data_IF_852399663505
#
_entry.id   IF_852399663505
#
_cell.length_a   1.000
_cell.length_b   1.000
_cell.length_c   1.000
_cell.angle_alpha   90.00
_cell.angle_beta   90.00
_cell.angle_gamma   90.00
#
_symmetry.space_group_name_H-M   'P 1'
#
loop_
_entity.id
_entity.type
_entity.pdbx_description
1 polymer ?
#
# COMPACT_ATOMS: atom_id res chain seq x y z
N UNK A 1 -49.69 36.30 31.45
CA UNK A 1 -48.48 35.95 32.12
C UNK A 1 -47.44 36.09 30.89
N UNK A 2 -46.70 36.70 30.77
CA UNK A 2 -45.29 37.01 29.82
C UNK A 2 -44.31 35.73 30.17
N UNK A 3 -44.10 34.65 29.13
CA UNK A 3 -43.27 33.94 28.94
C UNK A 3 -41.64 34.87 28.96
N UNK A 4 -41.22 35.30 30.03
CA UNK A 4 -39.74 35.71 30.05
C UNK A 4 -38.90 34.66 29.68
N UNK A 5 -38.72 34.24 27.83
CA UNK A 5 -37.49 33.20 27.59
C UNK A 5 -36.09 34.55 27.60
N UNK A 6 -34.96 33.96 28.18
CA UNK A 6 -34.11 34.43 28.14
C UNK A 6 -33.27 34.43 26.91
N UNK A 7 -33.52 35.81 26.83
CA UNK A 7 -32.94 36.24 24.88
C UNK A 7 -31.69 36.00 24.48
N UNK A 8 -31.69 34.81 24.18
CA UNK A 8 -30.38 34.30 23.37
C UNK A 8 -31.12 34.69 21.76
N UNK A 9 -30.18 36.07 21.16
CA UNK A 9 -30.82 36.16 20.20
C UNK A 9 -30.42 35.63 18.56
N UNK A 10 -31.49 35.17 18.68
CA UNK A 10 -31.74 34.57 17.19
C UNK A 10 -31.86 35.36 16.06
N UNK A 11 -30.57 35.01 15.93
CA UNK A 11 -30.40 36.25 14.01
C UNK A 11 -31.20 35.22 13.54
N UNK A 12 -32.52 35.57 13.19
CA UNK A 12 -33.22 35.43 11.82
C UNK A 12 -32.25 35.24 10.42
N UNK A 13 -31.76 34.49 10.29
CA UNK A 13 -30.81 34.45 8.80
C UNK A 13 -32.09 34.45 7.73
N UNK A 14 -31.69 36.13 7.16
CA UNK A 14 -32.66 35.87 6.10
C UNK A 14 -32.65 35.32 4.81
N UNK A 15 -31.91 34.21 4.90
CA UNK A 15 -31.44 33.28 3.76
C UNK A 15 -31.66 31.84 3.66
N UNK A 16 -33.25 31.99 3.52
CA UNK A 16 -34.24 30.60 3.23
C UNK A 16 -32.94 30.25 1.68
N UNK A 17 -32.11 29.44 2.01
CA UNK A 17 -31.91 29.00 0.64
C UNK A 17 -32.49 27.76 0.25
N UNK A 18 -33.11 28.22 -1.58
CA UNK A 18 -33.80 27.11 -1.65
C UNK A 18 -33.09 25.81 -1.91
N UNK A 19 -32.39 25.04 -0.81
CA UNK A 19 -31.90 23.88 -0.96
C UNK A 19 -32.99 22.65 -0.80
N UNK A 20 -33.90 22.61 -1.62
CA UNK A 20 -34.59 21.34 -1.30
C UNK A 20 -33.92 20.16 -2.03
N UNK A 21 -33.14 19.47 -0.94
CA UNK A 21 -32.70 18.12 -1.15
C UNK A 21 -33.58 17.45 -0.59
N UNK A 22 -34.62 16.94 -1.06
CA UNK A 22 -35.51 16.26 -0.74
C UNK A 22 -36.60 16.16 0.07
N UNK A 23 -36.69 15.50 1.49
CA UNK A 23 -37.27 15.55 2.64
C UNK A 23 -36.59 16.48 3.16
N UNK A 24 -37.89 17.48 3.99
CA UNK A 24 -37.69 18.63 4.99
C UNK A 24 -36.74 18.30 6.09
N UNK A 25 -37.20 17.09 6.74
CA UNK A 25 -36.42 16.88 7.52
C UNK A 25 -34.52 16.49 7.15
N UNK A 26 -34.43 15.90 5.98
CA UNK A 26 -32.91 15.60 5.76
C UNK A 26 -32.08 17.30 5.15
N UNK A 27 -32.82 18.33 5.34
CA UNK A 27 -32.03 19.81 4.42
C UNK A 27 -31.71 20.16 6.17
N UNK A 28 -32.86 20.14 6.69
CA UNK A 28 -32.81 20.77 8.19
C UNK A 28 -31.85 19.62 9.29
N UNK A 29 -31.43 18.49 8.92
CA UNK A 29 -30.48 17.96 9.72
C UNK A 29 -29.02 18.63 9.45
N UNK A 30 -29.18 18.47 7.95
CA UNK A 30 -27.95 19.38 7.31
C UNK A 30 -27.66 20.75 7.77
N UNK A 31 -28.36 21.53 7.77
CA UNK A 31 -28.74 22.88 8.06
C UNK A 31 -28.21 22.98 9.55
N UNK A 32 -28.62 22.17 10.35
CA UNK A 32 -27.97 21.98 11.67
C UNK A 32 -26.54 21.53 11.98
N UNK A 33 -25.80 20.67 11.35
CA UNK A 33 -25.03 20.14 11.49
C UNK A 33 -23.82 21.61 10.91
N UNK A 34 -23.90 22.66 9.69
CA UNK A 34 -23.65 23.69 9.45
C UNK A 34 -23.92 24.50 10.46
N UNK A 35 -24.89 25.09 10.63
CA UNK A 35 -24.84 26.26 12.20
C UNK A 35 -23.95 25.66 13.26
N UNK A 36 -24.29 24.73 13.66
CA UNK A 36 -23.11 24.12 14.62
C UNK A 36 -21.35 24.16 14.44
N UNK A 37 -20.99 25.42 13.91
CA UNK A 37 -19.47 25.08 13.00
C UNK A 37 -18.59 24.66 14.08
N UNK A 38 -18.42 24.54 15.83
CA UNK A 38 -17.57 23.93 16.52
C UNK A 38 -17.46 22.56 16.08
N UNK A 39 -18.85 22.25 16.55
CA UNK A 39 -18.78 20.56 16.28
C UNK A 39 -18.73 20.27 14.75
N UNK A 40 -19.09 20.80 14.10
CA UNK A 40 -18.88 20.34 12.41
C UNK A 40 -17.43 20.38 12.05
N UNK A 41 -16.56 21.31 12.76
CA UNK A 41 -14.92 21.45 12.43
C UNK A 41 -14.55 20.38 13.45
N UNK A 42 -14.84 20.00 14.96
CA UNK A 42 -14.66 18.87 15.90
C UNK A 42 -14.67 17.11 14.78
N UNK A 43 -15.89 17.51 14.71
CA UNK A 43 -16.13 16.17 13.92
C UNK A 43 -15.53 16.09 12.39
N UNK A 44 -15.34 16.99 11.40
CA UNK A 44 -15.19 16.81 10.29
C UNK A 44 -13.09 16.23 10.59
N UNK A 45 -12.51 17.20 11.77
CA UNK A 45 -11.13 16.89 11.86
C UNK A 45 -10.65 15.48 12.28
N UNK A 46 -11.92 14.72 13.25
CA UNK A 46 -11.54 13.48 13.82
C UNK A 46 -11.86 12.45 12.42
N UNK A 47 -12.83 12.83 11.35
CA UNK A 47 -13.20 12.06 10.79
C UNK A 47 -11.84 11.86 9.14
N UNK A 48 -11.57 13.46 9.30
CA UNK A 48 -10.33 13.60 8.48
C UNK A 48 -9.06 13.01 8.89
N UNK A 49 -8.79 12.96 10.13
CA UNK A 49 -7.46 12.68 10.54
C UNK A 49 -7.09 11.28 10.75
N UNK A 50 -8.48 10.26 10.65
CA UNK A 50 -8.56 9.21 10.76
C UNK A 50 -8.45 8.87 9.28
N UNK A 51 -9.20 9.40 8.00
CA UNK A 51 -8.78 8.88 6.76
C UNK A 51 -6.73 9.24 6.44
N UNK A 52 -6.26 10.23 6.94
CA UNK A 52 -5.10 11.23 6.83
C UNK A 52 -4.20 9.90 7.50
N UNK A 53 -4.64 9.18 8.68
CA UNK A 53 -3.80 8.18 8.80
C UNK A 53 -3.60 6.76 8.27
N UNK A 54 -4.49 6.32 7.90
CA UNK A 54 -4.98 5.44 7.09
C UNK A 54 -4.58 5.31 5.94
N UNK A 55 -4.75 6.37 5.13
CA UNK A 55 -4.11 6.58 3.79
C UNK A 55 -2.38 6.64 3.96
N UNK A 56 -1.91 7.42 5.14
CA UNK A 56 0.03 7.13 5.50
C UNK A 56 0.47 6.06 5.78
N UNK A 57 -0.21 5.63 6.82
CA UNK A 57 -0.01 4.10 6.79
C UNK A 57 0.10 3.00 6.12
N UNK A 58 -1.23 3.06 4.85
CA UNK A 58 -0.71 2.33 3.82
C UNK A 58 0.61 2.34 3.53
N UNK A 59 1.41 3.39 3.06
CA UNK A 59 2.47 4.13 2.29
C UNK A 59 3.48 3.51 3.03
N UNK A 60 3.37 3.76 4.75
CA UNK A 60 4.47 3.13 5.06
C UNK A 60 4.61 1.71 5.60
N UNK A 61 3.55 0.64 5.11
CA UNK A 61 3.64 -0.41 5.32
C UNK A 61 3.88 -1.43 4.13
N UNK A 62 3.32 -0.40 2.87
CA UNK A 62 4.44 -0.49 1.36
C UNK A 62 5.64 -0.53 1.63
N UNK A 63 6.00 0.93 1.74
CA UNK A 63 7.38 0.66 2.26
C UNK A 63 8.44 -0.30 3.08
N UNK A 64 7.97 -0.33 4.23
CA UNK A 64 8.58 -1.73 4.96
C UNK A 64 8.21 -2.95 4.11
N UNK A 65 7.44 -3.77 3.37
CA UNK A 65 7.19 -4.33 2.54
C UNK A 65 8.77 -4.69 1.56
N UNK A 66 8.69 -3.37 0.75
CA UNK A 66 9.85 -3.29 -0.24
C UNK A 66 11.40 -3.57 0.71
N UNK A 67 11.35 -3.20 2.12
CA UNK A 67 12.54 -3.81 2.50
C UNK A 67 13.18 -4.57 3.07
N UNK A 68 12.26 -5.67 2.84
CA UNK A 68 12.58 -7.16 2.99
C UNK A 68 12.81 -7.95 2.05
N UNK A 69 14.13 -8.40 1.38
CA UNK A 69 14.66 -9.25 0.42
C UNK A 69 13.84 -10.22 0.28
N UNK A 70 13.21 -11.06 1.14
CA UNK A 70 12.93 -12.13 1.67
C UNK A 70 11.49 -12.38 0.52
N UNK A 71 10.86 -10.97 0.23
CA UNK A 71 9.72 -10.84 -0.81
C UNK A 71 9.82 -10.88 -2.31
N UNK A 72 10.52 -11.42 -3.00
CA UNK A 72 11.25 -10.90 -3.74
C UNK A 72 10.49 -11.83 -5.21
N UNK A 73 10.07 -11.87 -6.20
CA UNK A 73 9.38 -13.47 -6.92
C UNK A 73 10.44 -14.64 -7.17
N UNK A 74 11.46 -14.25 -7.40
CA UNK A 74 12.50 -14.78 -7.72
C UNK A 74 12.75 -15.76 -6.25
N UNK A 75 12.74 -15.69 -4.86
CA UNK A 75 13.39 -15.96 -3.82
C UNK A 75 13.35 -17.27 -3.70
N UNK A 76 14.61 -18.02 -3.49
CA UNK A 76 14.96 -19.84 -3.48
C UNK A 76 14.44 -19.92 -2.17
N UNK A 77 14.30 -21.35 -2.01
CA UNK A 77 14.32 -21.98 -0.95
C UNK A 77 15.78 -22.64 -0.48
N UNK A 78 16.41 -23.29 -1.66
CA UNK A 78 17.94 -23.59 -1.57
C UNK A 78 18.83 -22.53 -2.41
N UNK A 79 19.91 -22.32 -2.15
CA UNK A 79 20.64 -21.18 -2.64
C UNK A 79 21.59 -21.79 -2.36
N UNK A 80 22.71 -21.93 -4.21
CA UNK A 80 23.84 -22.42 -3.85
C UNK A 80 24.59 -21.26 -4.97
N UNK A 81 25.68 -20.87 -4.20
CA UNK A 81 26.81 -20.06 -4.52
C UNK A 81 28.41 -20.45 -5.32
N UNK A 82 28.80 -20.32 -6.17
CA UNK A 82 29.89 -20.40 -5.73
C UNK A 82 31.29 -20.13 -4.93
N UNK A 83 31.94 -20.62 -4.73
CA UNK A 83 32.87 -20.11 -3.13
C UNK A 83 33.58 -19.09 -3.65
N UNK A 84 33.73 -17.73 -3.12
CA UNK A 84 34.28 -16.53 -3.97
C UNK A 84 33.65 -15.69 -5.29
N UNK A 85 32.31 -16.79 -5.30
CA UNK A 85 31.62 -15.74 -6.47
C UNK A 85 32.50 -16.29 -7.56
N UNK A 86 32.60 -17.57 -7.73
CA UNK A 86 33.46 -18.38 -8.87
C UNK A 86 32.00 -18.57 -9.44
N UNK A 87 32.18 -19.18 -11.20
CA UNK A 87 31.48 -19.24 -12.13
C UNK A 87 31.59 -20.99 -12.05
N UNK A 88 31.41 -21.72 -10.93
CA UNK A 88 31.64 -23.02 -10.49
C UNK A 88 30.53 -24.26 -11.35
N UNK A 89 29.45 -23.19 -11.14
CA UNK A 89 27.42 -23.73 -11.12
C UNK A 89 27.49 -24.35 -12.47
N UNK A 90 27.78 -25.98 -12.92
CA UNK A 90 27.26 -26.08 -14.64
C UNK A 90 25.91 -25.98 -14.75
N UNK A 91 25.57 -25.76 -15.50
CA UNK A 91 24.27 -25.88 -16.40
C UNK A 91 23.36 -27.11 -16.04
N UNK A 92 24.07 -28.45 -16.70
CA UNK A 92 24.34 -29.68 -16.18
C UNK A 92 23.28 -30.08 -14.74
N UNK A 93 24.26 -29.27 -14.01
CA UNK A 93 23.95 -29.53 -12.48
C UNK A 93 22.12 -28.78 -12.46
N UNK A 94 22.02 -27.74 -12.95
CA UNK A 94 20.52 -27.09 -12.91
C UNK A 94 19.60 -28.05 -13.49
N UNK A 95 20.18 -28.63 -14.36
CA UNK A 95 18.92 -29.75 -15.15
C UNK A 95 19.18 -30.99 -13.90
N UNK A 96 20.19 -31.60 -12.92
CA UNK A 96 19.96 -32.48 -12.10
C UNK A 96 19.06 -31.97 -11.40
N UNK A 97 19.32 -31.06 -10.58
CA UNK A 97 19.11 -29.91 -9.43
C UNK A 97 16.83 -29.98 -10.13
N UNK A 98 16.78 -30.11 -11.13
CA UNK A 98 15.31 -29.81 -11.35
C UNK A 98 14.76 -31.44 -11.73
N UNK A 99 15.34 -32.38 -11.64
CA UNK A 99 15.17 -33.67 -11.74
C UNK A 99 14.85 -34.29 -10.40
N UNK A 100 15.35 -33.68 -9.60
CA UNK A 100 15.14 -33.97 -8.10
C UNK A 100 13.48 -34.25 -7.30
N UNK A 101 12.79 -34.80 -7.09
CA UNK A 101 11.64 -34.94 -6.85
C UNK A 101 11.30 -34.15 -5.61
N UNK A 102 10.48 -33.30 -5.38
CA UNK A 102 9.90 -32.08 -4.85
C UNK A 102 10.69 -30.70 -5.20
N UNK A 103 11.49 -30.51 -6.16
CA UNK A 103 11.93 -29.31 -6.72
C UNK A 103 11.32 -28.80 -7.89
N UNK A 104 10.29 -27.61 -7.81
CA UNK A 104 9.64 -26.96 -8.62
C UNK A 104 10.29 -26.43 -9.19
N UNK A 105 10.95 -25.14 -9.22
CA UNK A 105 11.38 -24.26 -10.38
C UNK A 105 13.26 -24.47 -9.63
N UNK A 106 14.04 -24.75 -10.63
CA UNK A 106 15.79 -24.18 -10.61
C UNK A 106 16.04 -22.98 -11.60
N UNK A 107 16.43 -21.76 -10.92
CA UNK A 107 17.13 -20.32 -11.99
C UNK A 107 18.71 -20.67 -11.63
N UNK A 108 19.51 -20.21 -12.62
CA UNK A 108 20.69 -19.98 -12.83
C UNK A 108 20.77 -18.62 -12.84
N UNK A 109 21.95 -17.65 -12.31
CA UNK A 109 21.96 -16.55 -12.60
C UNK A 109 23.08 -16.12 -12.69
N UNK A 110 24.21 -15.21 -12.98
CA UNK A 110 25.68 -14.69 -12.97
C UNK A 110 25.48 -13.40 -12.61
N UNK A 111 26.73 -12.89 -11.73
CA UNK A 111 27.02 -11.49 -11.55
C UNK A 111 28.31 -11.59 -10.98
N UNK A 112 28.85 -10.27 -12.72
CA UNK A 112 30.16 -9.88 -13.03
C UNK A 112 30.03 -8.93 -11.65
N UNK A 113 31.29 -8.37 -10.80
CA UNK A 113 31.08 -7.54 -10.43
C UNK A 113 32.49 -6.52 -11.11
N UNK A 114 32.27 -5.27 -10.72
CA UNK A 114 33.71 -4.83 -11.25
C UNK A 114 33.75 -4.88 -13.21
N UNK A 115 32.58 -4.77 -13.62
CA UNK A 115 32.77 -5.36 -15.33
C UNK A 115 32.96 -3.89 -15.81
N UNK A 116 34.11 -3.50 -16.79
CA UNK A 116 35.01 -2.15 -17.34
C UNK A 116 33.22 -2.00 -18.40
N UNK A 117 32.76 -0.91 -18.04
CA UNK A 117 31.87 -0.23 -18.98
C UNK A 117 32.04 1.23 -19.48
N UNK A 118 31.27 1.47 -20.25
CA UNK A 118 31.87 3.07 -20.54
C UNK A 118 30.17 3.44 -21.21
N UNK A 119 29.49 5.01 -21.36
CA UNK A 119 28.48 5.24 -21.73
C UNK A 119 28.43 6.91 -22.52
N UNK A 120 28.18 6.83 -23.66
CA UNK A 120 28.51 8.35 -24.41
C UNK A 120 27.78 9.32 -23.56
N UNK A 121 26.69 9.00 -22.89
CA UNK A 121 25.93 9.91 -22.10
C UNK A 121 26.10 10.37 -20.85
N UNK A 122 26.59 9.58 -19.89
CA UNK A 122 26.94 9.11 -18.49
C UNK A 122 28.04 8.79 -18.26
N UNK A 123 28.85 9.32 -17.35
CA UNK A 123 30.50 8.83 -16.40
C UNK A 123 30.24 7.42 -15.58
N UNK A 124 30.38 6.46 -16.02
CA UNK A 124 30.60 4.96 -15.84
C UNK A 124 31.45 4.08 -16.75
N UNK A 125 32.40 4.38 -15.14
CA UNK A 125 33.90 3.15 -15.90
C UNK A 125 33.50 1.51 -15.42
N UNK A 126 32.70 1.47 -14.54
CA UNK A 126 32.28 -0.18 -14.36
C UNK A 126 30.96 -0.43 -13.76
N UNK A 127 30.45 -1.46 -14.09
CA UNK A 127 29.21 -1.82 -13.71
C UNK A 127 28.85 -3.19 -12.77
N UNK A 128 27.91 -3.31 -11.84
CA UNK A 128 27.37 -4.94 -11.76
C UNK A 128 27.00 -5.25 -13.59
N UNK A 129 27.05 -6.18 -13.70
CA UNK A 129 26.82 -7.33 -15.26
C UNK A 129 26.29 -8.28 -14.54
N UNK A 130 24.61 -8.17 -14.44
CA UNK A 130 24.15 -9.60 -14.06
C UNK A 130 23.31 -10.45 -15.53
N UNK A 131 23.23 -11.55 -15.15
CA UNK A 131 22.29 -12.23 -16.11
C UNK A 131 20.78 -13.15 -15.34
N UNK A 132 19.66 -12.78 -16.01
CA UNK A 132 18.36 -13.38 -15.27
C UNK A 132 17.97 -14.58 -16.40
N UNK A 133 17.75 -15.60 -16.11
CA UNK A 133 17.56 -16.83 -17.02
C UNK A 133 15.95 -15.69 -17.28
N UNK A 134 15.13 -17.11 -18.27
CA UNK A 134 13.57 -16.47 -18.30
C UNK A 134 12.91 -16.57 -17.31
N UNK A 135 13.06 -17.47 -16.19
CA UNK A 135 12.26 -17.42 -15.23
C UNK A 135 12.01 -16.26 -14.11
N UNK A 136 13.31 -15.62 -13.85
CA UNK A 136 13.63 -14.76 -13.34
C UNK A 136 13.21 -12.97 -13.97
N UNK A 137 13.68 -13.30 -15.39
CA UNK A 137 12.94 -11.79 -16.74
C UNK A 137 11.15 -12.15 -16.40
N UNK A 138 10.53 -13.23 -15.86
CA UNK A 138 9.13 -13.42 -16.64
C UNK A 138 8.72 -12.62 -15.29
N UNK A 139 9.19 -13.47 -13.52
CA UNK A 139 9.20 -13.15 -13.03
C UNK A 139 9.33 -11.31 -12.08
N UNK A 140 10.23 -10.71 -12.60
CA UNK A 140 10.28 -9.74 -12.43
C UNK A 140 9.71 -8.31 -13.17
N UNK A 141 8.77 -9.18 -14.51
CA UNK A 141 7.88 -7.95 -15.13
C UNK A 141 7.22 -7.36 -14.23
N UNK A 142 6.37 -7.54 -12.90
CA UNK A 142 5.61 -6.37 -12.15
C UNK A 142 6.56 -5.72 -11.47
N UNK A 143 7.82 -5.57 -11.61
CA UNK A 143 8.88 -5.01 -11.07
C UNK A 143 9.50 -3.51 -12.31
N UNK A 144 8.85 -3.71 -13.60
CA UNK A 144 9.39 -2.60 -14.21
C UNK A 144 8.79 -1.43 -13.68
N UNK A 145 9.83 -0.44 -13.60
CA UNK A 145 9.10 0.85 -12.73
C UNK A 145 9.74 2.04 -14.51
N UNK A 146 10.52 1.93 -15.33
CA UNK A 146 10.39 2.38 -16.02
C UNK A 146 10.76 2.08 -17.99
N UNK A 147 10.28 2.56 -18.50
CA UNK A 147 10.38 1.72 -19.70
C UNK A 147 9.77 0.66 -20.44
N UNK A 148 10.12 -0.64 -20.49
CA UNK A 148 9.53 -1.90 -20.97
C UNK A 148 10.77 -3.24 -20.86
N UNK A 149 10.19 -4.40 -20.54
CA UNK A 149 11.09 -5.57 -20.63
C UNK A 149 12.11 -5.42 -21.85
N UNK A 150 13.30 -5.99 -21.55
CA UNK A 150 13.87 -6.73 -22.57
C UNK A 150 13.63 -7.70 -23.46
N UNK A 151 14.06 -7.54 -25.06
CA UNK A 151 13.79 -8.85 -25.39
C UNK A 151 15.05 -9.69 -25.11
N UNK A 152 14.25 -10.58 -24.99
CA UNK A 152 15.01 -11.78 -24.63
C UNK A 152 15.94 -12.49 -25.32
N UNK A 153 15.28 -12.12 -27.42
CA UNK A 153 15.86 -13.50 -28.14
C UNK A 153 17.39 -12.79 -28.35
N UNK A 154 18.02 -13.95 -28.70
CA UNK A 154 19.36 -14.09 -28.57
C UNK A 154 20.36 -12.75 -29.34
N UNK A 155 19.45 -12.49 -30.56
CA UNK A 155 20.10 -11.39 -31.20
C UNK A 155 19.95 -9.98 -30.97
N UNK A 156 19.41 -10.00 -30.29
CA UNK A 156 18.70 -8.44 -29.08
C UNK A 156 20.14 -8.20 -28.39
N UNK A 157 20.31 -6.54 -28.29
CA UNK A 157 21.26 -5.78 -27.46
C UNK A 157 20.52 -5.24 -26.74
N UNK A 158 19.59 -5.46 -25.96
CA UNK A 158 18.45 -4.83 -24.58
C UNK A 158 19.22 -5.26 -23.97
N UNK A 159 19.02 -4.48 -22.49
CA UNK A 159 19.22 -4.85 -21.65
C UNK A 159 18.32 -3.76 -20.60
N UNK A 160 18.01 -4.48 -19.23
CA UNK A 160 17.68 -3.56 -18.56
C UNK A 160 18.42 -3.16 -16.88
N UNK A 161 18.28 -2.11 -16.24
CA UNK A 161 19.05 -1.78 -15.17
C UNK A 161 18.13 -2.37 -13.98
N UNK A 162 18.69 -1.37 -12.70
CA UNK A 162 18.31 -1.48 -11.28
C UNK A 162 18.05 -0.06 -11.00
N UNK A 163 17.06 0.46 -11.03
CA UNK A 163 16.32 1.80 -10.38
C UNK A 163 16.93 1.79 -9.10
N UNK A 164 18.04 2.96 -8.81
CA UNK A 164 18.50 3.51 -7.67
C UNK A 164 18.79 5.15 -7.83
N UNK A 165 18.81 5.92 -6.57
CA UNK A 165 19.06 7.38 -7.13
C UNK A 165 20.70 7.70 -7.40
N UNK A 166 21.24 6.82 -6.94
CA UNK A 166 22.35 6.97 -7.31
C UNK A 166 22.90 6.47 -9.15
N UNK A 167 22.38 5.31 -9.70
CA UNK A 167 22.62 4.85 -10.68
C UNK A 167 22.56 6.48 -11.61
N UNK A 168 23.64 6.45 -12.45
CA UNK A 168 23.99 7.65 -13.64
C UNK A 168 22.88 7.20 -15.05
N UNK A 169 22.67 5.74 -15.36
CA UNK A 169 22.13 5.26 -16.35
C UNK A 169 20.57 4.99 -16.17
N UNK A 170 20.13 5.51 -17.46
CA UNK A 170 18.82 5.23 -17.85
C UNK A 170 18.28 4.93 -18.91
N UNK A 171 16.62 4.88 -18.40
CA UNK A 171 16.08 4.11 -20.32
C UNK A 171 16.17 5.25 -20.78
N UNK A 172 17.03 4.23 -22.30
CA UNK A 172 17.29 5.19 -23.69
C UNK A 172 18.96 5.19 -23.55
N UNK A 173 19.52 4.97 -22.42
CA UNK A 173 20.57 5.51 -22.74
C UNK A 173 21.34 4.35 -23.01
N UNK A 174 22.81 4.42 -23.48
CA UNK A 174 23.48 3.12 -24.15
C UNK A 174 24.62 3.05 -23.45
N UNK A 175 24.80 1.68 -23.08
CA UNK A 175 26.31 1.43 -22.48
C UNK A 175 27.20 0.14 -23.34
N UNK A 176 28.10 0.65 -23.06
CA UNK A 176 29.54 -0.34 -24.03
C UNK A 176 29.89 -1.37 -23.14
N UNK A 177 29.87 -2.26 -23.52
CA UNK A 177 30.23 -3.86 -22.73
C UNK A 177 30.64 -4.67 -23.59
N UNK A 178 31.94 -5.17 -23.05
CA UNK A 178 32.87 -6.58 -23.98
C UNK A 178 32.31 -6.01 -25.35
N UNK A 179 32.77 -4.87 -25.95
CA UNK A 179 33.09 -4.90 -26.93
C UNK A 179 31.57 -4.51 -28.14
N UNK A 180 30.30 -4.21 -27.09
CA UNK A 180 29.15 -3.87 -27.77
C UNK A 180 28.20 -2.83 -26.92
N UNK A 181 27.44 -2.20 -28.14
CA UNK A 181 26.62 -1.20 -27.34
C UNK A 181 25.32 -1.98 -27.30
N UNK A 182 24.92 -1.62 -26.07
CA UNK A 182 23.70 -2.16 -25.02
C UNK A 182 22.69 -0.90 -24.84
N UNK A 183 21.67 -1.37 -25.28
CA UNK A 183 20.67 0.12 -24.89
C UNK A 183 19.64 -0.76 -23.60
N UNK A 184 19.69 0.06 -22.82
CA UNK A 184 18.98 0.10 -21.37
C UNK A 184 17.02 0.37 -21.88
N UNK A 185 16.73 -0.42 -22.14
CA UNK A 185 15.06 -0.18 -22.56
C UNK A 185 14.51 -0.19 -21.26
N UNK A 186 14.85 -0.44 -20.02
CA UNK A 186 13.70 -0.35 -18.99
C UNK A 186 14.34 -0.54 -17.78
N UNK A 187 13.76 -0.45 -16.27
CA UNK A 187 14.32 -0.50 -14.92
C UNK A 187 13.62 -1.13 -14.16
N UNK A 188 13.99 -1.97 -13.45
CA UNK A 188 13.36 -2.61 -12.13
C UNK A 188 13.40 -1.80 -10.58
N UNK A 189 12.16 -1.84 -9.92
CA UNK A 189 12.70 -1.42 -8.72
C UNK A 189 13.28 -1.95 -7.85
N UNK A 190 13.67 -3.29 -8.06
CA UNK A 190 14.64 -4.12 -7.63
C UNK A 190 15.69 -5.31 -8.05
N UNK A 191 16.22 -5.62 -7.65
CA UNK A 191 16.91 -6.36 -8.52
C UNK A 191 17.90 -7.93 -7.62
N UNK A 192 18.78 -8.25 -7.50
CA UNK A 192 19.24 -9.91 -7.28
C UNK A 192 20.97 -8.96 -6.90
N UNK A 193 21.34 -8.03 -7.66
CA UNK A 193 22.56 -7.98 -7.37
C UNK A 193 22.47 -6.19 -7.50
N UNK A 194 22.04 -5.76 -5.64
CA UNK A 194 22.34 -4.80 -5.11
C UNK A 194 23.12 -3.89 -5.35
N UNK A 195 23.68 -3.18 -6.33
CA UNK A 195 24.79 -2.00 -6.36
C UNK A 195 24.51 -1.11 -7.05
N UNK A 196 24.72 0.23 -6.73
CA UNK A 196 24.84 1.67 -7.46
C UNK A 196 24.90 1.81 -8.85
N UNK A 197 25.36 0.99 -9.74
CA UNK A 197 25.46 1.01 -11.38
C UNK A 197 25.24 -0.60 -12.00
N UNK A 198 23.85 -1.29 -12.04
CA UNK A 198 23.35 -2.78 -12.50
C UNK A 198 23.40 -2.81 -13.63
N UNK A 199 23.40 -3.20 -14.63
CA UNK A 199 23.32 -3.90 -16.35
C UNK A 199 22.66 -5.55 -15.95
N UNK A 200 21.25 -5.36 -16.52
CA UNK A 200 20.87 -6.89 -15.95
C UNK A 200 20.58 -7.14 -17.68
N UNK A 201 21.01 -8.68 -17.93
CA UNK A 201 20.78 -8.92 -19.23
C UNK A 201 19.89 -10.43 -19.33
N UNK A 202 19.06 -10.33 -20.30
CA UNK A 202 19.00 -11.70 -20.50
C UNK A 202 19.77 -12.58 -20.51
N UNK A 203 19.66 -13.90 -20.60
CA UNK A 203 21.14 -15.07 -20.17
C UNK A 203 21.27 -15.43 -21.77
N UNK A 204 21.00 -15.04 -22.47
CA UNK A 204 21.16 -15.76 -23.82
C UNK A 204 22.49 -14.30 -24.74
N UNK A 205 22.31 -13.21 -23.80
CA UNK A 205 22.54 -11.93 -24.91
C UNK A 205 24.39 -11.86 -23.13
N UNK A 206 24.19 -12.28 -22.46
CA UNK A 206 25.09 -12.40 -21.05
C UNK A 206 25.82 -13.17 -21.49
N UNK A 207 25.62 -14.69 -21.90
CA UNK A 207 26.27 -16.03 -22.76
C UNK A 207 27.44 -15.43 -23.76
N UNK A 208 26.83 -14.50 -24.68
CA UNK A 208 27.46 -13.81 -25.60
C UNK A 208 28.74 -12.77 -25.44
N UNK A 209 28.41 -11.80 -23.84
CA UNK A 209 29.16 -10.78 -23.82
C UNK A 209 30.62 -11.61 -23.24
N UNK A 210 30.34 -12.64 -22.20
CA UNK A 210 31.16 -12.85 -21.07
C UNK A 210 31.75 -14.33 -21.82
N UNK A 211 31.05 -14.77 -22.70
CA UNK A 211 31.16 -16.12 -23.20
C UNK A 211 31.20 -17.96 -21.92
N UNK A 212 30.38 -17.27 -20.53
CA UNK A 212 30.21 -17.59 -20.00
C UNK A 212 29.69 -19.36 -19.78
N UNK A 213 30.39 -20.19 -19.50
CA UNK A 213 29.24 -21.36 -19.86
C UNK A 213 28.59 -21.91 -18.27
N UNK A 214 29.16 -21.17 -16.98
CA UNK A 214 28.30 -21.74 -15.64
C UNK A 214 27.86 -20.76 -15.47
N UNK A 215 27.47 -20.29 -14.13
CA UNK A 215 26.81 -19.68 -13.54
C UNK A 215 27.88 -19.59 -11.61
N UNK A 216 27.56 -18.32 -11.27
CA UNK A 216 27.73 -17.90 -9.82
C UNK A 216 26.95 -18.39 -8.99
N UNK A 217 25.56 -18.46 -9.14
CA UNK A 217 24.38 -19.03 -8.05
C UNK A 217 23.32 -19.53 -8.93
N UNK A 218 22.78 -20.15 -8.43
CA UNK A 218 21.78 -21.17 -8.84
C UNK A 218 21.08 -20.83 -7.31
N UNK A 219 19.24 -20.49 -7.76
CA UNK A 219 17.89 -20.97 -6.62
C UNK A 219 17.59 -22.05 -7.15
N UNK A 220 16.93 -23.02 -6.08
CA UNK A 220 15.77 -24.21 -6.33
C UNK A 220 14.66 -23.49 -5.21
N UNK A 221 13.46 -22.96 -6.16
CA UNK A 221 12.23 -23.37 -5.49
C UNK A 221 11.69 -24.26 -5.62
N UNK A 222 11.07 -24.75 -3.40
CA UNK A 222 10.52 -26.41 -3.56
C UNK A 222 9.05 -25.82 -4.17
N UNK A 223 8.41 -27.10 -3.80
CA UNK A 223 7.25 -27.47 -4.53
C UNK A 223 6.59 -28.22 -2.87
N UNK A 224 5.28 -28.30 -2.96
CA UNK A 224 4.26 -28.94 -1.54
C UNK A 224 4.85 -30.49 -1.46
N UNK A 225 5.39 -30.98 -2.26
CA UNK A 225 5.99 -32.27 -2.32
C UNK A 225 7.52 -32.42 -1.65
N UNK A 226 8.16 -31.32 -1.36
CA UNK A 226 9.52 -31.69 -1.36
C UNK A 226 9.90 -32.19 0.53
N UNK A 227 10.53 -32.68 0.63
CA UNK A 227 10.82 -33.40 1.81
C UNK A 227 12.42 -33.29 2.39
N UNK A 228 12.94 -33.40 3.68
CA UNK A 228 14.41 -33.31 4.01
C UNK A 228 15.15 -34.65 2.98
N UNK A 229 14.87 -35.43 2.72
CA UNK A 229 15.90 -36.21 1.64
C UNK A 229 15.63 -34.77 0.11
N UNK A 230 14.74 -34.29 -0.06
CA UNK A 230 15.08 -33.34 -1.01
C UNK A 230 16.11 -32.39 -1.04
N UNK A 231 16.08 -31.85 -0.09
CA UNK A 231 16.97 -31.20 0.83
C UNK A 231 18.48 -32.05 0.78
N UNK A 232 18.34 -32.59 1.24
CA UNK A 232 19.73 -33.65 1.45
C UNK A 232 20.62 -34.36 -0.09
N UNK A 233 19.43 -34.23 -1.36
CA UNK A 233 20.11 -34.64 -2.37
C UNK A 233 20.41 -33.44 -3.20
N UNK A 234 19.75 -32.31 -2.57
CA UNK A 234 20.50 -31.49 -3.30
C UNK A 234 21.87 -30.51 -2.56
N UNK A 235 21.94 -31.48 -1.48
CA UNK A 235 23.05 -30.70 -1.12
C UNK A 235 24.31 -31.91 -1.24
N UNK A 236 23.70 -32.89 -1.68
CA UNK A 236 24.77 -34.25 -2.09
C UNK A 236 25.51 -33.68 -3.65
N UNK A 237 24.55 -33.00 -4.42
CA UNK A 237 24.95 -32.37 -5.67
C UNK A 237 26.42 -31.49 -5.39
N UNK A 238 26.23 -30.56 -4.17
CA UNK A 238 27.39 -29.70 -4.40
C UNK A 238 29.08 -30.09 -3.91
N UNK A 239 30.12 -29.57 -4.63
CA UNK A 239 31.23 -29.70 -4.42
C UNK A 239 31.98 -28.61 -2.88
N UNK A 240 33.10 -29.18 -2.71
CA UNK A 240 34.07 -28.21 -1.83
C UNK A 240 33.79 -26.56 -2.06
N UNK A 241 33.57 -26.36 -3.55
CA UNK A 241 33.60 -25.28 -4.24
C UNK A 241 32.55 -24.82 -4.79
N UNK A 242 31.09 -24.92 -3.80
CA UNK A 242 30.18 -24.80 -3.87
C UNK A 242 29.58 -24.75 -2.58
N UNK A 243 28.51 -23.22 -1.88
CA UNK A 243 28.57 -23.02 -0.52
C UNK A 243 26.58 -23.35 -1.13
N UNK A 244 26.07 -24.21 -0.35
CA UNK A 244 24.70 -25.04 0.17
C UNK A 244 23.62 -24.04 0.86
N UNK A 245 23.43 -22.94 0.91
CA UNK A 245 22.44 -22.25 1.95
C UNK A 245 21.30 -22.78 1.56
N UNK A 246 20.28 -23.27 2.94
CA UNK A 246 19.28 -23.06 3.14
C UNK A 246 18.59 -22.01 3.76
N UNK A 247 17.42 -21.53 2.84
CA UNK A 247 17.27 -19.87 3.47
C UNK A 247 15.89 -20.33 4.03
N UNK A 248 15.40 -21.17 4.18
CA UNK A 248 13.88 -21.50 3.95
C UNK A 248 13.59 -20.48 5.57
N UNK A 249 14.30 -20.68 6.51
CA UNK A 249 14.16 -20.32 7.70
C UNK A 249 14.23 -18.89 7.74
N UNK A 250 15.32 -18.31 7.19
CA UNK A 250 15.06 -17.06 7.08
C UNK A 250 13.88 -16.36 6.67
N UNK A 251 13.68 -16.75 5.12
CA UNK A 251 12.32 -16.44 4.32
C UNK A 251 11.26 -16.34 5.55
N UNK A 252 11.20 -17.51 5.92
CA UNK A 252 9.82 -17.71 6.96
C UNK A 252 9.78 -16.44 7.76
N UNK A 253 11.21 -16.24 8.69
CA UNK A 253 11.31 -15.38 9.78
C UNK A 253 11.63 -13.78 9.15
N UNK A 254 11.19 -13.49 7.75
CA UNK A 254 10.97 -12.26 6.95
C UNK A 254 10.03 -12.07 7.01
N UNK A 255 8.82 -13.37 6.14
CA UNK A 255 7.68 -13.29 6.01
C UNK A 255 6.48 -13.28 7.18
N UNK A 256 7.24 -13.44 8.56
CA UNK A 256 6.51 -13.29 9.92
C UNK A 256 6.81 -11.91 10.55
N UNK A 257 7.68 -11.20 10.47
CA UNK A 257 8.23 -10.12 10.57
C UNK A 257 7.45 -9.26 10.02
N UNK A 258 6.95 -9.45 8.02
CA UNK A 258 6.03 -8.96 7.64
C UNK A 258 4.98 -8.77 8.10
N UNK A 259 4.29 -10.13 8.54
CA UNK A 259 2.85 -10.10 8.87
C UNK A 259 2.82 -9.56 10.41
N UNK A 260 3.71 -9.62 11.06
CA UNK A 260 3.58 -9.11 12.39
C UNK A 260 3.65 -7.28 12.37
N UNK A 261 4.50 -6.97 11.42
CA UNK A 261 4.45 -5.36 11.51
C UNK A 261 2.93 -5.27 10.93
N UNK A 262 2.25 -6.17 10.04
CA UNK A 262 1.16 -5.49 9.16
C UNK A 262 -0.32 -5.57 10.16
N UNK A 263 0.34 -6.53 11.35
CA UNK A 263 -0.60 -7.08 12.16
C UNK A 263 -0.86 -5.46 13.39
N UNK A 264 0.73 -5.33 13.85
CA UNK A 264 0.68 -4.19 14.38
C UNK A 264 0.06 -2.71 13.92
N UNK A 265 0.48 -2.29 12.61
CA UNK A 265 -0.21 -1.52 12.09
C UNK A 265 -1.74 -1.11 11.75
N UNK A 266 -1.82 -2.20 11.26
CA UNK A 266 -3.85 -2.48 11.24
C UNK A 266 -4.44 -2.60 12.87
N UNK A 267 -3.97 -3.20 13.65
CA UNK A 267 -4.45 -3.13 15.04
C UNK A 267 -4.63 -1.58 15.06
N UNK A 268 -3.21 -0.50 15.19
CA UNK A 268 -3.02 0.71 15.31
C UNK A 268 -4.44 1.35 14.82
N UNK A 269 -4.49 0.96 13.31
CA UNK A 269 -5.57 1.81 12.67
C UNK A 269 -6.83 1.64 13.37
N UNK A 270 -6.93 0.12 13.39
CA UNK A 270 -8.33 -0.20 13.87
C UNK A 270 -8.80 0.67 15.57
N UNK A 271 -7.69 0.90 16.08
CA UNK A 271 -7.85 1.54 17.76
C UNK A 271 -7.97 3.02 17.26
N UNK A 272 -7.54 3.34 16.16
CA UNK A 272 -7.80 5.20 15.59
C UNK A 272 -9.25 4.96 15.31
N UNK A 273 -10.01 3.93 14.39
CA UNK A 273 -10.79 3.69 13.85
C UNK A 273 -11.94 3.84 15.18
N UNK A 274 -11.77 3.07 16.27
CA UNK A 274 -12.65 3.09 17.40
C UNK A 274 -12.43 4.04 18.49
N UNK A 275 -11.71 5.04 18.18
CA UNK A 275 -11.45 6.21 19.01
C UNK A 275 -12.56 7.42 18.03
N UNK A 276 -12.34 7.22 16.74
CA UNK A 276 -13.34 7.88 15.95
C UNK A 276 -14.91 7.34 16.24
N UNK A 277 -15.01 6.51 16.03
CA UNK A 277 -16.77 6.01 16.00
C UNK A 277 -16.37 6.32 17.45
N UNK A 278 -16.34 6.13 18.26
CA UNK A 278 -16.64 6.33 19.56
C UNK A 278 -16.87 8.50 20.27
N UNK A 279 -15.93 9.46 20.08
CA UNK A 279 -15.68 11.09 19.17
C UNK A 279 -17.26 10.98 18.56
N UNK A 280 -17.45 10.58 17.64
CA UNK A 280 -18.91 10.80 16.30
C UNK A 280 -20.02 10.25 17.62
N UNK A 281 -20.17 8.96 18.44
CA UNK A 281 -21.58 8.65 18.90
C UNK A 281 -21.62 9.89 20.42
N UNK A 282 -20.70 9.75 20.37
CA UNK A 282 -20.48 10.47 22.18
C UNK A 282 -21.14 11.99 21.47
N UNK A 283 -20.44 13.06 20.39
CA UNK A 283 -20.69 14.34 19.93
C UNK A 283 -22.21 14.51 19.25
N UNK A 284 -22.40 13.12 19.07
CA UNK A 284 -24.03 13.28 18.05
C UNK A 284 -25.09 13.28 19.43
N UNK A 285 -24.32 12.17 20.40
CA UNK A 285 -25.35 11.97 21.50
C UNK A 285 -25.20 13.51 22.56
N UNK A 286 -24.44 14.04 22.48
CA UNK A 286 -24.53 15.45 23.32
C UNK A 286 -25.12 16.37 22.88
N UNK A 287 -24.83 16.33 21.07
CA UNK A 287 -25.76 17.49 20.39
C UNK A 287 -27.33 17.04 20.47
N UNK A 288 -27.99 16.01 20.66
CA UNK A 288 -29.57 15.25 20.75
C UNK A 288 -30.28 16.02 22.38
N UNK A 289 -29.17 15.13 22.73
CA UNK A 289 -29.29 15.67 24.53
C UNK A 289 -29.09 17.33 24.96
N UNK A 290 -28.37 18.15 24.02
CA UNK A 290 -28.77 19.78 24.19
C UNK A 290 -29.92 19.88 23.96
N UNK A 291 -30.14 19.42 22.71
CA UNK A 291 -31.52 19.85 22.00
C UNK A 291 -32.92 19.35 22.19
N UNK A 292 -33.04 18.17 23.23
CA UNK A 292 -34.27 17.69 23.59
C UNK A 292 -35.74 18.08 23.46
N UNK A 293 -35.25 18.98 24.27
CA UNK A 293 -36.48 20.48 24.72
C UNK A 293 -36.74 20.89 22.97
N UNK A 294 -35.86 21.12 22.37
CA UNK A 294 -36.31 21.73 20.94
C UNK A 294 -37.52 19.89 19.90
N UNK A 295 -36.40 19.23 20.04
CA UNK A 295 -36.89 17.79 19.66
C UNK A 295 -38.62 17.69 20.40
N UNK A 296 -38.57 17.95 21.44
CA UNK A 296 -40.05 17.76 22.25
C UNK A 296 -41.92 18.87 21.53
N UNK A 297 -40.36 19.92 21.49
CA UNK A 297 -41.37 21.10 20.55
C UNK A 297 -41.62 20.13 19.05
N UNK A 298 -41.09 19.53 18.65
CA UNK A 298 -41.16 19.56 17.01
C UNK A 298 -42.25 18.62 17.02
N UNK A 299 -42.35 17.51 18.39
CA UNK A 299 -43.09 15.96 18.32
C UNK A 299 -44.43 16.29 18.67
N UNK A 300 -44.44 17.72 19.42
CA UNK A 300 -45.73 18.44 20.00
C UNK A 300 -46.72 19.01 18.57
N UNK A 301 -45.92 19.82 17.94
CA UNK A 301 -46.63 20.30 17.02
C UNK A 301 -46.84 18.82 15.65
N UNK A 302 -46.59 17.87 16.05
CA UNK A 302 -46.99 16.57 15.02
C UNK A 302 -45.76 15.79 13.85
N UNK A 303 -44.25 15.94 14.24
CA UNK A 303 -43.32 15.55 13.97
C UNK A 303 -43.22 14.21 14.52
N UNK A 304 -43.18 13.15 13.66
CA UNK A 304 -42.88 12.07 14.01
C UNK A 304 -41.03 10.98 14.54
N UNK A 305 -41.32 10.15 15.47
CA UNK A 305 -39.93 9.86 16.28
C UNK A 305 -38.94 9.07 14.86
N UNK A 306 -39.73 9.06 13.93
CA UNK A 306 -39.10 8.28 12.53
C UNK A 306 -38.57 9.47 12.08
N UNK A 307 -39.37 10.59 11.72
CA UNK A 307 -38.71 11.99 11.08
C UNK A 307 -37.42 12.47 11.84
N UNK A 308 -37.56 12.57 13.05
CA UNK A 308 -36.36 13.14 13.97
C UNK A 308 -35.30 12.02 14.31
N UNK A 309 -35.43 10.64 13.91
CA UNK A 309 -34.11 10.29 13.70
C UNK A 309 -33.79 10.10 12.36
N UNK A 310 -34.37 10.62 11.23
CA UNK A 310 -33.60 10.91 9.83
C UNK A 310 -33.19 12.30 9.83
N UNK A 311 -33.56 13.30 10.85
CA UNK A 311 -32.89 14.34 10.76
C UNK A 311 -31.76 14.44 11.36
N UNK A 312 -31.41 13.57 12.87
CA UNK A 312 -30.12 13.62 12.99
C UNK A 312 -29.10 12.41 12.77
N UNK A 313 -29.95 11.49 11.82
CA UNK A 313 -28.65 10.26 10.69
C UNK A 313 -28.22 11.36 9.43
N UNK A 314 -29.23 12.63 9.11
CA UNK A 314 -28.55 13.63 8.08
C UNK A 314 -27.44 14.88 8.88
N UNK A 315 -27.63 15.35 10.01
CA UNK A 315 -26.80 15.65 10.99
C UNK A 315 -25.51 15.06 10.98
N UNK A 316 -25.17 13.40 11.35
CA UNK A 316 -24.36 12.65 10.87
C UNK A 316 -24.20 12.23 10.16
N UNK A 317 -23.96 11.82 8.80
CA UNK A 317 -23.96 11.91 7.39
C UNK A 317 -23.52 13.37 6.74
N UNK A 318 -23.53 14.61 7.17
CA UNK A 318 -23.17 15.84 7.12
C UNK A 318 -21.66 15.89 7.39
N UNK A 319 -21.52 15.04 8.71
CA UNK A 319 -20.11 15.22 9.35
C UNK A 319 -19.36 14.35 8.82
N UNK A 320 -20.01 12.71 8.19
CA UNK A 320 -19.44 12.43 7.56
C UNK A 320 -19.17 12.50 6.01
N UNK A 321 -19.86 13.31 5.33
CA UNK A 321 -18.99 13.86 4.02
C UNK A 321 -18.19 14.44 4.32
N UNK A 322 -18.41 15.81 5.08
CA UNK A 322 -17.63 16.67 5.21
C UNK A 322 -16.17 16.31 5.87
N UNK A 323 -15.90 15.04 6.26
CA UNK A 323 -14.56 14.28 7.06
C UNK A 323 -14.18 13.63 6.10
N UNK A 324 -15.26 12.92 4.95
CA UNK A 324 -14.74 12.39 3.84
C UNK A 324 -13.71 13.18 2.81
N UNK A 325 -14.01 14.32 2.34
CA UNK A 325 -13.82 14.89 1.69
C UNK A 325 -12.82 16.03 1.84
N UNK A 326 -12.87 16.37 3.20
CA UNK A 326 -11.15 16.94 3.83
C UNK A 326 -10.14 15.88 4.06
N UNK A 327 -10.84 14.95 4.50
CA UNK A 327 -9.91 13.81 4.78
C UNK A 327 -9.21 12.87 3.48
N UNK A 328 -10.04 13.08 2.33
CA UNK A 328 -9.60 12.34 1.16
C UNK A 328 -8.53 13.53 0.69
N UNK A 329 -8.71 14.45 0.73
CA UNK A 329 -7.97 15.82 0.02
C UNK A 329 -6.73 15.72 0.67
N UNK A 330 -6.67 15.91 1.79
CA UNK A 330 -5.29 15.78 2.68
C UNK A 330 -4.90 14.87 2.98
N UNK A 331 -5.37 13.54 2.94
CA UNK A 331 -4.68 12.21 3.08
C UNK A 331 -4.32 11.72 1.94
N UNK A 332 -4.60 11.93 0.76
CA UNK A 332 -4.01 12.14 -0.70
C UNK A 332 -2.90 12.74 -0.89
N UNK A 333 -3.42 14.31 -1.01
CA UNK A 333 -1.74 14.93 -0.93
C UNK A 333 -0.49 14.48 -0.20
N UNK A 334 -1.26 14.36 1.43
CA UNK A 334 0.35 13.64 2.16
C UNK A 334 0.35 12.31 1.98
N UNK A 335 0.08 11.49 1.39
CA UNK A 335 -0.08 9.90 1.18
C UNK A 335 0.76 9.86 -0.02
N UNK A 336 0.53 11.04 -0.92
CA UNK A 336 1.55 11.16 -2.64
C UNK A 336 3.18 11.52 -2.48
N UNK A 337 3.17 12.87 -1.72
CA UNK A 337 3.97 13.13 -1.10
C UNK A 337 4.66 12.28 -0.30
N UNK A 338 4.26 11.46 1.17
CA UNK A 338 5.62 10.45 1.56
C UNK A 338 5.45 9.35 0.76
N UNK A 339 4.49 8.80 -0.41
CA UNK A 339 5.31 8.28 -1.72
C UNK A 339 6.51 8.48 -2.40
N UNK A 340 6.54 9.88 -2.53
CA UNK A 340 7.29 10.04 -3.68
C UNK A 340 8.51 10.30 -2.50
N UNK A 341 8.48 10.25 -1.33
CA UNK A 341 9.84 10.78 -0.75
C UNK A 341 10.45 10.15 -0.29
N UNK A 342 9.59 8.26 0.03
CA UNK A 342 9.89 7.06 0.87
C UNK A 342 10.00 5.58 -0.71
N UNK A 343 9.27 5.72 -1.70
CA UNK A 343 9.04 4.64 -2.12
C UNK A 343 9.13 4.91 -3.64
N UNK A 344 9.02 6.29 -4.44
CA UNK A 344 9.53 6.71 -5.74
C UNK A 344 11.13 7.05 -5.91
N UNK A 345 11.55 7.66 -4.59
CA UNK A 345 13.05 7.81 -4.70
C UNK A 345 13.98 7.28 -4.80
N UNK A 346 13.60 5.80 -3.34
CA UNK A 346 14.13 4.96 -3.67
C UNK A 346 14.49 3.47 -4.73
N UNK A 347 12.52 3.61 -5.17
CA UNK A 347 12.47 2.20 -5.84
C UNK A 347 11.76 2.90 -7.14
N UNK A 348 11.42 3.70 -7.92
CA UNK A 348 11.37 4.46 -8.77
C UNK A 348 9.63 4.38 -9.15
N UNK A 349 9.05 3.27 -8.18
CA UNK A 349 8.04 3.21 -8.65
C UNK A 349 6.77 4.48 -8.79
N UNK A 350 6.20 4.16 -9.49
CA UNK A 350 4.81 5.86 -9.75
C UNK A 350 4.25 5.42 -8.88
N UNK A 351 3.38 6.53 -8.32
CA UNK A 351 2.09 6.73 -7.48
C UNK A 351 0.67 6.58 -8.29
N UNK A 352 0.20 5.72 -7.80
CA UNK A 352 -1.17 5.62 -8.52
C UNK A 352 -1.87 5.34 -7.51
N UNK A 353 -3.69 6.21 -6.88
CA UNK A 353 -4.76 6.30 -6.47
C UNK A 353 -4.94 5.16 -5.93
N UNK A 354 -4.81 5.19 -5.21
CA UNK A 354 -4.97 3.82 -3.94
C UNK A 354 -6.75 3.50 -4.33
N UNK A 355 -7.23 3.35 -4.80
CA UNK A 355 -8.80 2.71 -4.95
C UNK A 355 -9.43 2.11 -4.04
N UNK A 356 -8.85 0.49 -3.86
CA UNK A 356 -9.35 -0.44 -3.16
C UNK A 356 -8.88 0.18 -1.78
N UNK A 357 -8.08 0.87 -0.90
CA UNK A 357 -8.41 1.79 -0.07
C UNK A 357 -9.34 3.01 0.63
N UNK A 358 -9.42 3.45 -0.84
CA UNK A 358 -10.67 4.72 -0.75
C UNK A 358 -11.90 3.95 -0.55
N UNK A 359 -12.24 2.43 -1.11
CA UNK A 359 -13.17 1.87 -1.16
C UNK A 359 -13.51 1.64 0.54
N UNK A 360 -12.85 0.88 0.81
CA UNK A 360 -12.75 0.67 2.66
C UNK A 360 -13.30 1.60 3.05
N UNK A 361 -12.32 3.02 3.01
CA UNK A 361 -12.56 3.95 3.81
C UNK A 361 -13.73 4.59 3.70
N UNK A 362 -14.18 4.91 2.67
CA UNK A 362 -15.73 5.22 2.05
C UNK A 362 -16.81 4.23 3.24
N UNK A 363 -16.73 2.90 2.71
CA UNK A 363 -17.33 1.92 3.48
C UNK A 363 -17.43 2.41 5.12
N UNK A 364 -16.32 2.28 5.20
CA UNK A 364 -16.24 2.68 7.10
C UNK A 364 -16.94 3.65 7.61
N UNK A 365 -16.75 4.71 6.86
CA UNK A 365 -16.89 5.83 7.79
C UNK A 365 -18.72 6.12 7.21
N UNK A 366 -19.20 5.70 6.56
CA UNK A 366 -20.53 5.49 5.85
C UNK A 366 -21.35 4.18 7.29
N UNK A 367 -20.24 3.52 7.49
CA UNK A 367 -20.99 2.52 8.41
C UNK A 367 -20.44 2.70 10.11
N UNK A 368 -19.38 3.60 10.13
CA UNK A 368 -19.34 4.38 11.42
C UNK A 368 -20.64 5.46 11.62
N UNK A 369 -21.05 6.11 10.89
CA UNK A 369 -22.04 6.89 10.90
C UNK A 369 -23.60 6.66 11.16
N UNK A 370 -23.55 5.31 10.16
CA UNK A 370 -24.80 4.44 10.61
C UNK A 370 -24.76 4.03 12.51
N UNK A 371 -23.79 3.66 12.34
CA UNK A 371 -23.59 3.19 13.91
C UNK A 371 -23.68 4.17 15.16
N UNK A 372 -23.25 5.17 14.81
CA UNK A 372 -23.17 6.52 15.79
C UNK A 372 -24.66 6.97 15.92
N UNK A 373 -25.70 7.09 14.69
CA UNK A 373 -26.52 7.39 14.84
C UNK A 373 -27.59 6.46 15.91
N UNK A 374 -27.25 4.95 15.75
CA UNK A 374 -28.34 4.09 16.29
C UNK A 374 -28.84 4.21 18.20
N UNK A 375 -27.56 4.67 18.90
CA UNK A 375 -27.91 4.50 20.01
C UNK A 375 -28.39 6.34 20.24
N UNK A 376 -28.59 7.34 20.02
CA UNK A 376 -29.37 8.46 20.08
C UNK A 376 -31.05 7.93 19.30
N UNK A 377 -30.76 7.90 18.41
CA UNK A 377 -32.14 7.23 17.46
C UNK A 377 -33.47 6.68 18.58
N UNK A 378 -32.24 5.89 18.86
CA UNK A 378 -33.38 4.91 20.30
C UNK A 378 -33.73 5.73 21.32
N UNK A 379 -32.70 6.42 21.57
CA UNK A 379 -33.64 7.49 22.78
C UNK A 379 -34.45 8.25 21.97
N UNK A 380 -34.60 8.83 21.06
CA UNK A 380 -34.94 10.40 21.03
C UNK A 380 -37.07 9.76 20.56
N UNK A 381 -36.69 7.94 20.01
CA UNK A 381 -37.92 7.49 19.41
C UNK A 381 -38.43 7.29 21.40
N UNK A 382 -38.07 6.44 22.41
CA UNK A 382 -38.46 6.22 23.43
C UNK A 382 -38.80 7.43 24.53
N UNK A 383 -39.17 8.98 24.22
CA UNK A 383 -39.29 9.88 24.91
C UNK A 383 -40.69 10.08 25.38
N UNK A 384 -41.05 10.26 26.22
CA UNK A 384 -42.33 10.60 26.58
C UNK A 384 -42.86 12.38 26.43
N UNK A 385 -43.54 12.78 25.33
CA UNK A 385 -43.74 13.88 24.83
C UNK A 385 -44.57 14.49 26.48
N UNK A 386 -44.90 13.69 26.88
CA UNK A 386 -45.66 14.72 28.10
C UNK A 386 -44.51 15.17 29.59
N UNK A 387 -43.19 13.88 29.38
CA UNK A 387 -42.29 14.41 30.44
C UNK A 387 -41.07 15.74 29.99
N UNK A 388 -41.36 15.90 28.66
CA UNK A 388 -40.54 16.29 27.80
C UNK A 388 -41.61 18.24 28.15
N UNK A 389 -42.81 18.46 28.34
CA UNK A 389 -43.64 19.72 28.38
C UNK A 389 -43.71 19.66 29.81
N UNK A 390 -42.90 19.36 30.51
CA UNK A 390 -43.35 19.49 32.17
C UNK A 390 -42.34 19.80 33.20
N UNK A 391 -41.25 19.57 32.01
CA UNK A 391 -39.73 20.45 32.09
C UNK A 391 -40.11 22.02 32.25
N UNK A 392 -40.98 22.24 31.09
CA UNK A 392 -40.95 23.67 30.88
C UNK A 392 -41.44 24.63 31.69
#
# INVERSE_FOLDING_TARGET
>A
AAVSGTGENLSASRHASNYSFGKIELSLGAHHAIAGKKNLFLMTSSFALSIVLVLCFSVLLKFAGLLLPGQAPWQPDILLNGYGNEQVLSRSMAEQLRAIPGVGYVWGATGLTNTPASSPQKDVEHVVLGSYDDFMMEKSRDLVVAGRMADQAASSNEVMTIYNKNNPLKVGDTVYISGRDLTIVGAFSEGMFPDDVTVICPQALFDRLVRAQNYNMIGVLLNDSATEQTVMQIAHLATDEIIVSDVRERNSQEAATYLASRIVVYGFLAIIGLISLFNIVNSISMSVSARTKQYGVMRAIGMDGSQLTRMVAAEAFTYAVSGLIVGCIAGLLLSRMLYARLITRYFGMTWHLPGMTLCLIILFVFAAAALAVHAPAKRIRNMAITETINEL
#
